data_IF_678669526720
#
_entry.id   IF_678669526720
#
_cell.length_a   1.000
_cell.length_b   1.000
_cell.length_c   1.000
_cell.angle_alpha   90.00
_cell.angle_beta   90.00
_cell.angle_gamma   90.00
#
_symmetry.space_group_name_H-M   'P 1'
#
loop_
_entity.id
_entity.type
_entity.pdbx_description
1 polymer ?
#
# COMPACT_ATOMS: atom_id res chain seq x y z
N UNK A 1 -54.20 10.13 -2.75
CA UNK A 1 -53.92 10.56 -1.60
C UNK A 1 -52.25 10.23 -1.55
N UNK A 2 -51.26 10.47 -1.88
CA UNK A 2 -50.23 9.68 -2.67
C UNK A 2 -48.98 10.08 -2.85
N UNK A 3 -48.86 11.63 -2.81
CA UNK A 3 -47.13 12.39 -3.00
C UNK A 3 -46.45 12.98 -1.93
N UNK A 4 -47.48 13.20 -0.96
CA UNK A 4 -46.65 13.82 0.51
C UNK A 4 -46.74 13.31 1.28
N UNK A 5 -46.51 12.03 1.48
CA UNK A 5 -45.78 11.32 2.67
C UNK A 5 -44.16 10.65 2.41
N UNK A 6 -43.90 10.55 1.13
CA UNK A 6 -42.71 9.79 0.76
C UNK A 6 -41.78 10.98 0.64
N UNK A 7 -42.00 12.07 0.92
CA UNK A 7 -40.92 13.24 0.64
C UNK A 7 -40.45 13.87 2.38
N UNK A 8 -41.15 13.38 2.98
CA UNK A 8 -40.74 13.48 4.32
C UNK A 8 -39.80 12.39 5.28
N UNK A 9 -39.87 10.88 4.72
CA UNK A 9 -38.58 9.85 5.26
C UNK A 9 -37.36 10.23 4.58
N UNK A 10 -37.40 10.62 3.69
CA UNK A 10 -35.78 10.80 2.82
C UNK A 10 -35.09 12.22 3.38
N UNK A 11 -36.14 13.27 3.84
CA UNK A 11 -35.60 14.31 4.42
C UNK A 11 -35.15 14.23 5.97
N UNK A 12 -35.83 13.25 6.52
CA UNK A 12 -35.38 13.25 7.83
C UNK A 12 -33.94 12.66 8.52
N UNK A 13 -33.66 11.96 7.02
CA UNK A 13 -32.87 10.56 7.38
C UNK A 13 -31.27 11.72 6.97
N UNK A 14 -31.76 12.56 6.16
CA UNK A 14 -30.09 13.81 5.85
C UNK A 14 -29.80 14.55 7.76
N UNK A 15 -30.85 14.63 7.64
CA UNK A 15 -30.64 15.93 9.07
C UNK A 15 -30.02 15.33 10.80
N UNK A 16 -30.15 14.14 10.82
CA UNK A 16 -29.65 12.93 11.60
C UNK A 16 -28.48 12.38 11.58
N UNK A 17 -27.39 13.03 10.54
CA UNK A 17 -26.34 12.77 10.11
C UNK A 17 -25.40 13.49 10.60
N UNK A 18 -25.00 14.32 11.86
CA UNK A 18 -24.38 14.93 12.31
C UNK A 18 -23.01 15.71 11.25
N UNK A 19 -22.86 16.92 10.52
CA UNK A 19 -21.75 17.03 9.68
C UNK A 19 -20.31 16.96 10.47
N UNK A 20 -20.43 16.72 11.87
CA UNK A 20 -19.33 16.56 12.48
C UNK A 20 -19.18 15.25 12.39
N UNK A 21 -19.53 14.01 11.84
CA UNK A 21 -19.39 12.95 12.36
C UNK A 21 -18.68 12.29 10.29
N UNK A 22 -19.21 13.18 9.32
CA UNK A 22 -19.16 13.35 7.52
C UNK A 22 -17.66 13.49 7.71
N UNK A 23 -17.11 14.18 8.64
CA UNK A 23 -15.39 14.75 8.38
C UNK A 23 -14.43 14.05 9.40
N UNK A 24 -15.13 13.53 10.18
CA UNK A 24 -14.16 12.29 11.06
C UNK A 24 -13.95 11.06 10.09
N UNK A 25 -15.16 10.56 9.46
CA UNK A 25 -15.59 9.40 8.51
C UNK A 25 -14.55 9.42 7.36
N UNK A 26 -15.04 10.93 6.63
CA UNK A 26 -13.83 11.23 5.08
C UNK A 26 -12.15 10.98 5.59
N UNK A 27 -11.90 12.03 6.65
CA UNK A 27 -10.73 11.99 6.59
C UNK A 27 -9.88 10.73 7.24
N UNK A 28 -10.53 9.51 8.05
CA UNK A 28 -10.38 8.18 8.32
C UNK A 28 -10.36 7.16 6.96
N UNK A 29 -11.22 7.14 6.05
CA UNK A 29 -11.14 6.52 4.61
C UNK A 29 -10.20 7.14 4.07
N UNK A 30 -9.68 8.50 3.87
CA UNK A 30 -8.41 9.19 2.92
C UNK A 30 -7.30 8.69 3.75
N UNK A 31 -6.93 8.48 4.89
CA UNK A 31 -5.64 8.17 5.59
C UNK A 31 -5.87 6.50 5.45
N UNK A 32 -7.18 5.57 5.40
CA UNK A 32 -6.51 4.20 5.37
C UNK A 32 -6.38 3.87 3.50
N UNK A 33 -6.91 4.59 2.55
CA UNK A 33 -6.66 4.48 1.00
C UNK A 33 -5.10 5.14 0.74
N UNK A 34 -4.66 5.97 1.48
CA UNK A 34 -3.09 6.36 1.35
C UNK A 34 -2.64 5.55 1.78
N UNK A 35 -2.71 4.58 3.07
CA UNK A 35 -1.84 3.32 3.47
C UNK A 35 -2.01 2.40 2.61
N UNK A 36 -3.37 1.90 2.33
CA UNK A 36 -3.25 0.91 1.11
C UNK A 36 -2.55 1.47 -0.07
N UNK A 37 -2.43 1.99 -0.64
CA UNK A 37 -1.57 2.56 -1.78
C UNK A 37 -0.08 2.20 -1.69
N UNK A 38 -0.15 3.22 -0.15
CA UNK A 38 1.62 2.73 -0.02
C UNK A 38 2.26 1.43 0.29
N UNK A 39 1.44 0.66 1.01
CA UNK A 39 1.44 -1.05 1.27
C UNK A 39 1.34 -1.59 -0.27
N UNK A 40 0.64 -1.25 -1.14
CA UNK A 40 0.79 -1.81 -2.62
C UNK A 40 1.74 -1.46 -3.32
N UNK A 41 2.31 -0.29 -3.46
CA UNK A 41 3.25 0.41 -4.21
C UNK A 41 4.66 -0.30 -3.37
N UNK A 42 4.72 -0.41 -1.79
CA UNK A 42 5.70 -1.10 -1.46
C UNK A 42 5.90 -2.86 -2.20
N UNK A 43 4.66 -3.30 -2.14
CA UNK A 43 4.87 -4.61 -2.67
C UNK A 43 5.17 -4.71 -3.53
N UNK A 44 4.83 -4.13 -4.99
CA UNK A 44 4.79 -3.80 -6.01
C UNK A 44 6.42 -3.53 -6.35
N UNK A 45 7.23 -3.04 -5.79
CA UNK A 45 8.93 -2.57 -5.55
C UNK A 45 9.21 -4.47 -5.27
N UNK A 46 8.73 -4.65 -3.97
CA UNK A 46 9.77 -5.84 -3.54
C UNK A 46 9.53 -6.76 -4.14
N UNK A 47 7.88 -7.30 -4.44
CA UNK A 47 8.09 -8.70 -5.70
C UNK A 47 8.78 -8.44 -6.53
N UNK A 48 8.90 -7.73 -7.33
CA UNK A 48 9.85 -7.71 -8.67
C UNK A 48 11.33 -8.38 -8.40
N UNK A 49 11.99 -7.25 -7.57
CA UNK A 49 13.32 -7.34 -6.89
C UNK A 49 13.60 -9.20 -6.21
N UNK A 50 12.82 -9.20 -5.30
CA UNK A 50 12.31 -10.70 -4.24
C UNK A 50 12.46 -11.71 -5.51
N UNK A 51 12.17 -11.49 -6.69
CA UNK A 51 11.59 -13.00 -8.04
C UNK A 51 13.15 -12.50 -7.92
N UNK A 52 13.63 -11.96 -8.99
CA UNK A 52 15.02 -11.38 -9.30
C UNK A 52 15.84 -11.84 -8.37
N UNK A 53 16.25 -11.63 -7.24
CA UNK A 53 16.70 -12.14 -5.73
C UNK A 53 16.73 -13.98 -5.99
N UNK A 54 15.14 -14.52 -5.77
CA UNK A 54 15.40 -15.98 -6.08
C UNK A 54 16.01 -16.71 -7.31
N UNK A 55 15.75 -15.93 -8.73
CA UNK A 55 16.67 -16.73 -9.87
C UNK A 55 17.80 -16.90 -9.75
N UNK A 56 18.76 -15.59 -8.94
CA UNK A 56 20.10 -15.46 -8.89
C UNK A 56 20.25 -16.73 -8.26
N UNK A 57 19.54 -16.85 -6.94
CA UNK A 57 19.61 -18.58 -6.14
C UNK A 57 19.65 -19.32 -6.77
N UNK A 58 18.80 -19.62 -7.39
CA UNK A 58 18.17 -20.57 -8.24
C UNK A 58 19.37 -20.83 -9.29
N UNK A 59 20.10 -20.21 -10.28
CA UNK A 59 21.23 -20.14 -10.80
C UNK A 59 22.53 -20.14 -10.34
N UNK A 60 22.61 -19.83 -9.53
CA UNK A 60 24.17 -20.09 -8.78
C UNK A 60 24.05 -20.32 -7.22
N UNK A 61 23.08 -21.14 -6.97
CA UNK A 61 22.85 -21.92 -5.55
C UNK A 61 23.57 -21.16 -4.21
N UNK A 62 23.71 -19.62 -4.47
CA UNK A 62 23.45 -19.24 -3.21
C UNK A 62 23.13 -17.78 -3.51
N UNK A 63 22.63 -17.28 -2.25
CA UNK A 63 22.24 -15.89 -2.27
C UNK A 63 23.20 -15.15 -2.90
N UNK A 64 22.86 -13.53 -3.47
CA UNK A 64 23.85 -12.61 -3.73
C UNK A 64 24.03 -12.12 -2.60
N UNK A 65 25.57 -11.19 -2.50
CA UNK A 65 25.88 -10.31 -1.34
C UNK A 65 25.38 -9.37 -1.20
N UNK A 66 24.61 -8.85 -2.16
CA UNK A 66 24.49 -7.33 -2.34
C UNK A 66 23.32 -7.21 -3.74
N UNK A 67 22.19 -6.54 -3.29
CA UNK A 67 20.96 -6.02 -4.50
C UNK A 67 21.87 -5.32 -5.74
N UNK A 68 23.18 -4.99 -5.83
CA UNK A 68 23.51 -4.22 -6.80
C UNK A 68 24.23 -5.86 -7.50
N UNK A 69 24.16 -7.22 -7.08
CA UNK A 69 24.65 -8.40 -7.90
C UNK A 69 23.30 -8.51 -8.63
N UNK A 70 22.17 -8.59 -8.62
CA UNK A 70 21.19 -8.77 -9.59
C UNK A 70 20.85 -7.71 -10.31
N UNK A 71 20.43 -8.08 -12.11
CA UNK A 71 20.20 -7.28 -12.80
C UNK A 71 19.27 -5.80 -13.05
N UNK A 72 18.31 -5.72 -12.21
CA UNK A 72 17.30 -4.92 -12.01
C UNK A 72 16.71 -4.46 -11.22
N UNK A 73 17.25 -3.86 -10.03
CA UNK A 73 16.90 -3.24 -9.18
C UNK A 73 15.99 -1.39 -9.30
N UNK A 74 15.14 -1.36 -9.29
CA UNK A 74 14.58 -0.28 -9.55
C UNK A 74 14.63 0.64 -8.31
N UNK A 75 14.70 1.81 -8.54
CA UNK A 75 15.12 3.36 -8.11
C UNK A 75 14.14 3.73 -7.11
N UNK A 76 13.94 3.34 -5.66
CA UNK A 76 12.63 3.93 -4.70
C UNK A 76 12.39 5.87 -4.76
N UNK A 77 11.29 5.62 -4.58
CA UNK A 77 10.72 6.79 -4.53
C UNK A 77 11.99 7.62 -3.43
N UNK A 78 11.79 9.05 -2.83
CA UNK A 78 12.34 9.35 -1.72
C UNK A 78 11.97 9.16 -0.59
N UNK A 79 12.97 9.01 0.33
CA UNK A 79 12.60 8.59 1.98
C UNK A 79 12.44 7.12 1.97
N UNK A 80 12.83 6.47 0.95
CA UNK A 80 12.61 5.09 0.64
C UNK A 80 13.78 4.07 0.86
N UNK A 81 14.35 2.96 1.49
CA UNK A 81 15.14 2.68 0.99
C UNK A 81 15.39 1.00 1.05
N UNK A 82 16.43 0.68 0.56
CA UNK A 82 16.10 -1.14 0.07
C UNK A 82 16.86 -1.71 1.00
N UNK A 83 16.22 -2.70 1.81
CA UNK A 83 16.99 -3.20 2.64
C UNK A 83 16.74 -5.00 2.44
N UNK A 84 18.04 -6.00 2.51
CA UNK A 84 18.31 -6.61 1.82
C UNK A 84 18.68 -7.62 3.16
N UNK A 85 18.86 -8.73 3.21
CA UNK A 85 19.84 -9.52 3.91
C UNK A 85 20.09 -11.09 2.97
N UNK A 86 21.15 -10.92 3.44
CA UNK A 86 21.98 -12.01 2.04
C UNK A 86 21.85 -13.79 2.55
N UNK A 87 21.50 -13.85 3.91
CA UNK A 87 21.27 -15.37 4.70
C UNK A 87 19.77 -15.97 4.19
N UNK A 88 19.15 -15.18 4.07
CA UNK A 88 17.49 -15.35 3.83
C UNK A 88 16.96 -14.84 2.61
N UNK A 89 17.76 -14.14 1.72
CA UNK A 89 17.73 -13.06 0.63
C UNK A 89 16.27 -12.31 0.30
N UNK A 90 15.81 -12.27 1.77
CA UNK A 90 14.94 -11.37 2.36
C UNK A 90 15.22 -10.01 1.58
N UNK A 91 14.52 -9.19 0.45
CA UNK A 91 13.75 -7.93 0.29
C UNK A 91 12.91 -7.63 0.71
N UNK A 92 13.26 -5.96 1.49
CA UNK A 92 11.85 -4.94 1.97
C UNK A 92 12.56 -3.92 2.07
N UNK A 93 11.44 -2.89 2.01
CA UNK A 93 11.49 -1.43 1.68
C UNK A 93 11.06 -0.56 3.16
N UNK A 94 12.20 -0.32 3.83
CA UNK A 94 12.02 0.63 5.17
C UNK A 94 11.91 2.69 4.54
N UNK A 95 11.42 3.32 5.44
CA UNK A 95 11.15 4.53 5.24
C UNK A 95 12.36 4.98 6.08
N UNK A 96 13.16 5.86 5.57
CA UNK A 96 14.27 6.52 5.90
C UNK A 96 14.10 7.44 6.92
#
# INVERSE_FOLDING_TARGET
>A
MSIRFMACICLCAFLMVGCDDVNKTSTNYAKTMVKTLDTAKKIQYTSGVQQQVRMYQVENNKWPNSLNDVKEVPQLPEGWEWKYDNKTGKVDIVKK
#
